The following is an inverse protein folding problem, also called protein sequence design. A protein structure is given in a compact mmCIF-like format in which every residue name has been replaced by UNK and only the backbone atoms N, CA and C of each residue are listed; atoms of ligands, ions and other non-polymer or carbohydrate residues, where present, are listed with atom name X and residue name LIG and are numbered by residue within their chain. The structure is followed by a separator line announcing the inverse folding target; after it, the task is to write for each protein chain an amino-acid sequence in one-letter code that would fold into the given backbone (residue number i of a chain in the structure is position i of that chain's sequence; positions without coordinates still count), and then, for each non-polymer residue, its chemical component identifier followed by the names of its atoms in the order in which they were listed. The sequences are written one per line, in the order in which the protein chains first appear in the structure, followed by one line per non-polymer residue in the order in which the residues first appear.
data_IF_621631442261
#
_entry.id   IF_621631442261
#
_cell.length_a   1.000
_cell.length_b   1.000
_cell.length_c   1.000
_cell.angle_alpha   90.00
_cell.angle_beta   90.00
_cell.angle_gamma   90.00
#
_symmetry.space_group_name_H-M   'P 1'
#
loop_
_entity.id
_entity.type
_entity.pdbx_description
1 polymer ?
#
# COMPACT_ATOMS: atom_id res chain seq x y z
N UNK A 1 35.44 -36.89 -30.20
CA UNK A 1 34.74 -37.35 -28.85
C UNK A 1 35.00 -36.49 -28.03
N UNK A 2 36.52 -36.06 -27.58
CA UNK A 2 36.92 -35.08 -27.03
C UNK A 2 35.83 -33.62 -26.94
N UNK A 3 35.44 -32.83 -27.92
CA UNK A 3 35.08 -31.94 -28.13
C UNK A 3 33.32 -31.68 -27.60
N UNK A 4 32.93 -32.69 -27.14
CA UNK A 4 31.26 -32.90 -27.02
C UNK A 4 31.44 -32.33 -25.49
N UNK A 5 32.46 -32.40 -24.31
CA UNK A 5 32.07 -32.15 -23.25
C UNK A 5 32.39 -30.86 -22.62
N UNK A 6 33.40 -30.35 -23.89
CA UNK A 6 33.34 -28.76 -23.84
C UNK A 6 32.18 -27.99 -23.93
N UNK A 7 31.93 -28.60 -25.12
CA UNK A 7 30.38 -27.70 -25.33
C UNK A 7 29.34 -27.44 -24.06
N UNK A 8 28.97 -28.85 -23.62
CA UNK A 8 27.96 -29.47 -22.93
C UNK A 8 28.36 -28.18 -21.96
N UNK A 9 29.82 -28.02 -21.04
CA UNK A 9 30.11 -27.71 -20.02
C UNK A 9 29.80 -26.03 -20.45
N UNK A 10 30.45 -25.87 -21.29
CA UNK A 10 30.12 -24.16 -22.09
C UNK A 10 28.27 -23.60 -21.83
N UNK A 11 27.61 -25.19 -22.44
CA UNK A 11 26.36 -24.66 -22.58
C UNK A 11 25.55 -24.43 -21.03
N UNK A 12 25.99 -25.29 -19.93
CA UNK A 12 25.23 -25.55 -18.95
C UNK A 12 25.80 -23.90 -17.60
N UNK A 13 27.43 -23.46 -18.21
CA UNK A 13 27.84 -22.27 -17.94
C UNK A 13 26.97 -21.15 -17.85
N UNK A 14 26.26 -21.02 -19.56
CA UNK A 14 25.66 -20.30 -19.70
C UNK A 14 24.25 -20.34 -19.49
N UNK A 15 23.51 -21.63 -18.92
CA UNK A 15 22.08 -22.11 -18.73
C UNK A 15 21.76 -21.45 -17.17
N UNK A 16 23.25 -21.96 -16.57
CA UNK A 16 23.18 -21.59 -14.53
C UNK A 16 23.46 -19.67 -14.96
N UNK A 17 23.97 -19.15 -15.60
CA UNK A 17 24.09 -17.65 -15.39
C UNK A 17 22.72 -17.38 -15.75
N UNK A 18 22.33 -17.39 -16.38
CA UNK A 18 20.82 -17.13 -17.16
C UNK A 18 19.72 -17.59 -16.07
N UNK A 19 19.68 -18.63 -15.63
CA UNK A 19 18.74 -19.24 -14.29
C UNK A 19 19.15 -17.88 -12.88
N UNK A 20 20.30 -17.81 -13.10
CA UNK A 20 20.92 -16.70 -11.75
C UNK A 20 20.10 -15.52 -11.92
N UNK A 21 20.52 -15.34 -13.36
CA UNK A 21 19.93 -13.64 -13.89
C UNK A 21 18.29 -13.80 -13.37
N UNK A 22 17.70 -14.45 -14.08
CA UNK A 22 16.06 -14.66 -13.77
C UNK A 22 16.23 -14.42 -12.67
N UNK A 23 16.18 -15.45 -12.01
CA UNK A 23 16.24 -15.41 -9.77
C UNK A 23 16.55 -14.12 -9.47
N UNK A 24 17.88 -13.22 -9.61
CA UNK A 24 18.12 -12.32 -9.31
C UNK A 24 17.29 -11.12 -9.94
N UNK A 25 16.87 -10.79 -11.19
CA UNK A 25 15.69 -10.35 -11.62
C UNK A 25 14.53 -10.10 -10.71
N UNK A 26 13.82 -11.35 -10.74
CA UNK A 26 12.98 -11.53 -10.19
C UNK A 26 12.69 -11.23 -8.40
N UNK A 27 13.85 -11.00 -7.69
CA UNK A 27 13.75 -11.22 -6.53
C UNK A 27 14.16 -9.51 -6.51
N UNK A 28 15.19 -9.08 -6.97
CA UNK A 28 15.35 -7.69 -7.26
C UNK A 28 14.01 -6.49 -7.94
N UNK A 29 13.21 -6.95 -8.15
CA UNK A 29 11.69 -6.45 -8.68
C UNK A 29 10.87 -6.81 -7.79
N UNK A 30 10.91 -7.95 -7.51
CA UNK A 30 9.52 -8.23 -6.01
C UNK A 30 9.88 -7.18 -4.97
N UNK A 31 11.17 -6.81 -4.38
CA UNK A 31 11.71 -5.82 -3.66
C UNK A 31 11.66 -4.02 -3.66
N UNK A 32 11.79 -3.71 -4.79
CA UNK A 32 11.08 -2.43 -5.97
C UNK A 32 9.23 -2.41 -5.88
N UNK A 33 9.17 -3.50 -6.08
CA UNK A 33 7.56 -3.32 -5.76
C UNK A 33 6.66 -2.57 -4.93
N UNK A 34 7.77 -3.71 -3.52
CA UNK A 34 7.11 -3.10 -2.25
C UNK A 34 7.25 -1.84 -1.97
N UNK A 35 8.71 -0.71 -2.11
CA UNK A 35 9.04 -0.31 -1.90
C UNK A 35 7.70 0.70 -2.58
N UNK A 36 7.62 0.40 -3.51
CA UNK A 36 6.61 1.49 -4.52
C UNK A 36 5.25 1.31 -4.17
N UNK A 37 4.53 0.28 -3.21
CA UNK A 37 3.56 0.12 -2.66
C UNK A 37 3.45 0.97 -1.49
N UNK A 38 4.54 1.18 -0.37
CA UNK A 38 4.63 1.67 0.47
C UNK A 38 4.64 3.07 0.57
N UNK A 39 5.34 3.30 -1.00
CA UNK A 39 4.99 4.79 -0.82
C UNK A 39 3.80 5.54 -1.34
N UNK A 40 3.55 4.73 -2.20
CA UNK A 40 1.82 5.06 -2.84
C UNK A 40 1.08 5.07 -2.12
N UNK A 41 0.99 4.17 -0.75
CA UNK A 41 -0.09 3.96 0.21
C UNK A 41 0.02 5.40 1.53
N UNK A 42 1.31 5.65 1.60
CA UNK A 42 2.13 6.94 2.21
C UNK A 42 1.52 8.42 1.50
N UNK A 43 1.88 8.24 0.26
CA UNK A 43 1.65 9.70 -0.96
C UNK A 43 -0.08 9.39 0.00
N UNK A 44 -0.97 8.53 -0.43
CA UNK A 44 -2.45 8.55 -0.53
C UNK A 44 -3.05 8.88 0.93
N UNK A 45 -2.36 8.36 2.25
CA UNK A 45 -2.54 8.64 3.39
C UNK A 45 -2.13 10.19 3.13
N UNK A 46 -0.89 10.62 3.18
CA UNK A 46 -0.55 12.27 3.45
C UNK A 46 -1.56 12.99 2.80
N UNK A 47 -2.10 12.71 1.53
CA UNK A 47 -2.61 13.54 0.70
C UNK A 47 -4.21 13.29 1.68
N UNK A 48 -4.43 12.65 1.81
CA UNK A 48 -5.72 12.26 2.81
C UNK A 48 -5.76 13.56 3.82
N UNK A 49 -4.44 13.40 4.62
CA UNK A 49 -4.36 14.02 5.98
C UNK A 49 -4.52 15.99 5.92
N UNK A 50 -3.52 16.02 4.27
CA UNK A 50 -3.60 17.23 3.91
C UNK A 50 -5.17 17.73 3.26
N UNK A 51 -6.29 16.75 3.11
CA UNK A 51 -7.43 17.26 2.57
C UNK A 51 -7.99 17.87 4.05
N UNK A 52 -7.64 17.12 4.93
CA UNK A 52 -8.17 17.19 6.66
C UNK A 52 -7.29 18.39 7.08
N UNK A 53 -6.41 18.74 6.88
CA UNK A 53 -5.78 20.28 7.63
C UNK A 53 -6.40 21.15 7.05
N UNK A 54 -6.59 20.82 5.53
CA UNK A 54 -6.88 21.80 4.51
C UNK A 54 -8.47 22.42 5.49
N UNK A 55 -9.52 21.30 5.95
CA UNK A 55 -10.44 21.82 6.17
C UNK A 55 -10.83 22.29 7.41
N UNK A 56 -9.71 21.55 8.46
CA UNK A 56 -9.49 22.20 9.54
C UNK A 56 -9.60 24.21 9.70
N UNK A 57 -8.16 24.00 8.70
CA UNK A 57 -7.71 25.57 8.91
C UNK A 57 -9.04 26.31 8.10
N UNK A 58 -10.00 26.07 7.72
CA UNK A 58 -11.10 26.71 7.41
C UNK A 58 -12.42 26.90 8.41
N UNK A 59 -12.34 26.38 9.37
CA UNK A 59 -13.00 26.12 10.27
C UNK A 59 -12.58 27.92 11.25
N UNK A 60 -13.83 28.15 11.77
CA UNK A 60 -13.55 29.20 12.18
C UNK A 60 -13.07 29.44 13.50
N UNK A 61 -12.69 30.40 13.77
CA UNK A 61 -11.20 30.21 15.02
C UNK A 61 -12.65 30.87 16.95
N UNK A 62 -13.59 31.25 16.57
CA UNK A 62 -14.23 31.45 17.78
C UNK A 62 -15.56 30.63 17.96
N UNK A 63 -16.00 30.34 18.68
CA UNK A 63 -16.68 29.34 19.59
C UNK A 63 -18.00 29.95 19.06
N UNK A 64 -18.81 30.91 18.99
CA UNK A 64 -19.88 31.50 18.43
C UNK A 64 -20.19 30.92 17.09
N UNK A 65 -19.44 31.04 16.19
CA UNK A 65 -19.34 30.51 15.27
C UNK A 65 -19.41 28.96 14.41
N UNK A 66 -18.63 28.35 15.48
CA UNK A 66 -18.50 26.86 15.09
C UNK A 66 -19.88 25.90 15.33
N UNK A 67 -20.88 26.66 16.03
CA UNK A 67 -22.53 25.92 15.66
C UNK A 67 -22.62 26.10 14.33
N UNK A 68 -22.59 27.19 14.02
CA UNK A 68 -23.32 27.70 12.69
C UNK A 68 -22.09 26.68 11.65
N UNK A 69 -21.32 26.44 11.20
CA UNK A 69 -20.37 25.79 10.47
C UNK A 69 -20.12 23.93 10.47
N UNK A 70 -20.93 23.32 11.82
CA UNK A 70 -20.81 21.96 11.44
C UNK A 70 -22.42 21.68 10.40
N UNK A 71 -23.33 21.74 10.18
CA UNK A 71 -24.23 21.99 9.09
C UNK A 71 -23.41 21.92 7.46
N UNK A 72 -22.03 22.97 7.56
CA UNK A 72 -21.44 23.03 6.43
C UNK A 72 -20.30 22.12 6.14
N UNK A 73 -20.34 21.56 7.23
CA UNK A 73 -19.29 20.73 7.32
C UNK A 73 -19.64 19.24 6.68
N UNK A 74 -20.47 18.60 6.64
CA UNK A 74 -21.19 17.57 5.91
C UNK A 74 -21.25 17.20 4.61
N UNK A 75 -21.18 18.73 4.08
CA UNK A 75 -21.55 19.00 2.78
C UNK A 75 -20.02 18.76 2.16
N UNK A 76 -19.26 19.27 2.80
CA UNK A 76 -17.54 19.32 2.59
C UNK A 76 -16.97 18.08 2.97
N UNK A 77 -17.29 17.41 4.39
CA UNK A 77 -16.09 16.06 4.85
C UNK A 77 -16.75 15.01 3.71
N UNK A 78 -15.66 14.65 2.91
CA UNK A 78 -16.45 13.07 2.10
C UNK A 78 -15.52 12.66 3.16
N UNK A 79 -15.11 12.37 4.57
CA UNK A 79 -14.36 11.82 5.45
C UNK A 79 -15.45 11.83 6.95
N UNK A 80 -15.02 10.65 7.56
CA UNK A 80 -16.03 10.80 9.06
C UNK A 80 -15.00 11.57 9.75
N UNK A 81 -16.47 12.50 10.45
CA UNK A 81 -15.69 13.26 11.53
C UNK A 81 -16.47 13.09 12.69
N UNK A 82 -15.93 12.85 14.13
CA UNK A 82 -16.43 12.91 15.58
C UNK A 82 -15.97 14.35 15.98
N UNK A 83 -17.31 15.40 16.53
CA UNK A 83 -16.69 16.32 17.33
C UNK A 83 -16.79 15.96 18.65
N UNK A 84 -15.53 16.30 19.70
CA UNK A 84 -16.14 15.61 21.24
C UNK A 84 -15.71 16.99 22.22
N UNK A 85 -17.17 17.21 23.10
CA UNK A 85 -16.36 18.04 24.06
C UNK A 85 -15.46 18.09 24.91
N UNK A 86 -15.35 18.84 26.22
CA UNK A 86 -13.96 18.99 27.19
C UNK A 86 -14.26 17.77 28.05
N UNK A 87 -14.93 17.30 28.25
CA UNK A 87 -15.75 15.70 28.92
C UNK A 87 -15.26 14.47 27.69
N UNK A 88 -15.20 14.75 26.70
CA UNK A 88 -14.64 13.63 25.71
C UNK A 88 -16.57 12.96 25.16
N UNK A 89 -17.53 14.06 25.60
CA UNK A 89 -18.46 13.49 25.00
C UNK A 89 -18.92 14.10 23.25
N UNK A 90 -19.36 13.28 22.96
CA UNK A 90 -19.60 13.29 21.80
C UNK A 90 -20.88 14.11 21.99
N UNK A 91 -20.84 15.33 20.62
CA UNK A 91 -21.38 16.49 20.35
C UNK A 91 -21.90 16.32 18.98
N UNK A 92 -21.25 15.72 18.27
CA UNK A 92 -21.54 15.77 16.46
C UNK A 92 -20.72 14.50 16.18
N UNK A 93 -21.53 14.24 14.81
CA UNK A 93 -20.70 13.22 14.26
C UNK A 93 -21.04 13.06 12.74
N UNK A 94 -20.67 13.00 11.79
CA UNK A 94 -20.98 12.89 10.01
C UNK A 94 -21.42 11.85 10.16
N UNK A 95 -21.90 10.88 10.55
CA UNK A 95 -22.26 9.50 10.20
C UNK A 95 -22.45 7.93 11.22
N UNK A 96 -23.28 7.25 11.20
CA UNK A 96 -23.29 6.60 12.03
C UNK A 96 -22.88 5.54 11.94
N UNK A 97 -21.71 5.20 10.94
CA UNK A 97 -20.79 4.24 10.66
C UNK A 97 -19.77 3.98 11.57
N UNK A 98 -19.58 4.81 12.82
CA UNK A 98 -18.68 5.42 13.68
C UNK A 98 -19.06 6.11 14.73
N UNK A 99 -19.32 4.86 15.86
CA UNK A 99 -20.00 5.14 17.18
C UNK A 99 -18.52 5.53 18.21
N UNK A 100 -18.19 6.77 18.69
CA UNK A 100 -17.21 7.52 19.41
C UNK A 100 -17.34 6.83 20.71
N UNK A 101 -17.71 5.72 21.12
CA UNK A 101 -17.20 4.65 22.32
C UNK A 101 -16.53 3.85 22.55
N UNK A 102 -15.58 2.90 21.43
CA UNK A 102 -15.00 1.88 21.37
C UNK A 102 -13.47 2.19 21.65
N UNK A 103 -13.03 2.54 23.04
CA UNK A 103 -11.12 2.27 22.89
C UNK A 103 -10.75 3.29 22.37
N UNK A 104 -10.96 4.51 21.93
CA UNK A 104 -10.28 5.66 20.94
C UNK A 104 -9.24 6.04 22.23
N UNK A 105 -8.01 6.37 21.32
CA UNK A 105 -7.04 6.94 22.44
C UNK A 105 -7.27 8.28 21.42
N UNK A 106 -7.79 9.24 22.31
CA UNK A 106 -8.14 10.61 22.45
C UNK A 106 -7.02 11.79 22.61
N UNK A 107 -5.72 11.00 22.65
CA UNK A 107 -4.51 11.90 22.30
C UNK A 107 -4.13 12.61 20.43
N UNK A 108 -4.12 13.92 20.88
CA UNK A 108 -3.77 14.51 19.32
C UNK A 108 -2.61 13.97 18.36
N UNK A 109 -3.42 13.91 17.69
CA UNK A 109 -1.86 13.30 16.23
C UNK A 109 -2.84 12.21 15.57
N UNK A 110 -2.05 11.22 14.77
CA UNK A 110 -2.41 9.84 14.22
C UNK A 110 -2.01 9.05 14.98
N UNK A 111 -3.36 7.99 15.28
CA UNK A 111 -3.42 6.51 15.65
C UNK A 111 -4.19 5.68 14.67
N UNK A 112 -3.73 4.69 14.79
CA UNK A 112 -4.10 3.34 14.24
C UNK A 112 -5.51 2.89 15.22
N UNK A 113 -6.50 2.70 15.05
CA UNK A 113 -7.46 2.29 15.21
C UNK A 113 -8.34 1.01 14.72
N UNK A 114 -8.70 -0.40 15.97
CA UNK A 114 -9.40 -1.17 15.25
C UNK A 114 -10.42 -1.41 15.92
N UNK A 115 -11.73 -1.75 15.55
CA UNK A 115 -13.16 -1.69 16.00
C UNK A 115 -13.92 -3.24 15.11
N UNK A 116 -15.01 -3.24 15.71
CA UNK A 116 -15.89 -4.23 14.84
C UNK A 116 -16.17 -4.04 13.70
N UNK A 117 -16.29 -2.74 12.87
CA UNK A 117 -16.81 -1.79 11.52
C UNK A 117 -15.22 -2.16 10.57
N UNK A 118 -13.41 -2.01 11.39
CA UNK A 118 -12.93 -1.98 10.53
C UNK A 118 -11.43 -1.72 11.04
N UNK A 119 -10.40 -1.04 10.22
CA UNK A 119 -9.18 -0.60 10.75
C UNK A 119 -9.09 0.35 10.46
N UNK A 120 -8.97 1.61 11.24
CA UNK A 120 -8.42 3.04 10.99
C UNK A 120 -7.75 3.78 11.16
N UNK A 121 -7.39 5.12 10.07
CA UNK A 121 -6.62 5.74 11.49
C UNK A 121 -7.34 7.20 11.69
N UNK A 122 -7.07 7.48 13.24
CA UNK A 122 -7.65 8.80 13.30
C UNK A 122 -6.49 9.79 13.32
N UNK A 123 -7.15 10.83 13.09
CA UNK A 123 -6.65 12.00 13.01
C UNK A 123 -7.04 12.90 14.41
N UNK A 124 -6.62 13.65 14.91
CA UNK A 124 -7.11 14.03 16.32
C UNK A 124 -6.71 15.61 16.28
N UNK A 125 -7.18 16.49 16.37
CA UNK A 125 -7.25 17.87 16.59
C UNK A 125 -7.88 18.49 17.93
N UNK A 126 -7.07 19.17 18.73
CA UNK A 126 -7.67 20.14 19.70
C UNK A 126 -7.82 21.03 19.35
N UNK A 127 -9.16 22.03 19.58
CA UNK A 127 -9.66 23.06 19.10
C UNK A 127 -10.50 23.99 20.10
N UNK A 128 -10.00 24.72 20.74
CA UNK A 128 -10.48 25.39 22.07
C UNK A 128 -10.94 24.27 23.02
N UNK A 129 -12.12 24.07 23.32
CA UNK A 129 -12.75 23.04 24.28
C UNK A 129 -13.28 22.01 23.59
N UNK A 130 -12.98 21.80 21.98
CA UNK A 130 -13.15 20.92 21.60
C UNK A 130 -12.15 19.91 20.53
N UNK A 131 -12.29 18.85 20.80
CA UNK A 131 -11.60 17.35 19.94
C UNK A 131 -12.50 16.73 18.63
N UNK A 132 -11.39 17.53 17.43
CA UNK A 132 -11.94 17.10 16.27
C UNK A 132 -11.32 15.67 15.68
N UNK A 133 -12.22 14.50 15.70
CA UNK A 133 -11.62 12.93 15.76
C UNK A 133 -11.74 13.04 13.92
N UNK A 134 -10.95 12.99 13.14
CA UNK A 134 -11.02 12.28 11.73
C UNK A 134 -10.81 11.05 11.17
N UNK A 135 -11.47 10.59 10.96
CA UNK A 135 -11.09 9.06 10.29
C UNK A 135 -10.74 8.74 9.11
N UNK A 136 -10.04 8.01 8.94
CA UNK A 136 -9.17 7.50 7.56
C UNK A 136 -9.54 6.24 7.40
N UNK A 137 -10.48 5.42 6.77
CA UNK A 137 -10.78 4.01 6.57
C UNK A 137 -9.55 3.04 5.60
N UNK A 138 -8.99 2.63 6.10
CA UNK A 138 -7.80 1.63 6.05
C UNK A 138 -8.34 0.11 5.00
N UNK A 139 -9.40 -0.37 5.93
CA UNK A 139 -9.59 -1.35 5.87
C UNK A 139 -11.52 -1.68 6.85
N UNK A 140 -12.42 -1.91 6.22
CA UNK A 140 -14.01 -1.81 6.36
C UNK A 140 -14.04 -3.58 6.20
N UNK A 141 -14.94 -3.90 7.20
CA UNK A 141 -15.11 -4.83 8.09
C UNK A 141 -16.70 -4.93 7.28
N UNK A 142 -17.34 -6.27 7.48
CA UNK A 142 -18.81 -5.90 6.79
C UNK A 142 -19.45 -7.44 7.95
N UNK A 143 -20.58 -7.05 8.60
CA UNK A 143 -21.05 -8.39 8.94
C UNK A 143 -21.91 -9.13 7.55
N UNK A 144 -22.15 -8.23 6.98
CA UNK A 144 -22.77 -9.17 5.66
C UNK A 144 -21.71 -9.24 4.79
N UNK A 145 -21.33 -11.17 4.80
CA UNK A 145 -20.67 -11.39 3.86
C UNK A 145 -21.05 -12.07 2.52
N UNK A 146 -21.25 -11.39 1.53
CA UNK A 146 -21.97 -12.04 0.41
C UNK A 146 -21.42 -11.69 -0.96
N UNK A 147 -21.38 -12.17 -1.85
CA UNK A 147 -20.85 -12.02 -3.01
C UNK A 147 -20.41 -10.59 -3.63
N UNK A 148 -21.05 -9.52 -2.91
CA UNK A 148 -21.40 -8.05 -3.64
C UNK A 148 -20.62 -7.27 -2.47
N UNK A 149 -20.82 -7.71 -1.09
CA UNK A 149 -20.52 -6.77 0.04
C UNK A 149 -19.69 -7.56 0.87
N UNK A 150 -18.79 -7.80 1.62
CA UNK A 150 -17.43 -8.33 1.84
C UNK A 150 -16.44 -7.57 2.45
N UNK A 151 -15.92 -8.06 3.67
CA UNK A 151 -14.43 -7.15 3.90
C UNK A 151 -13.66 -6.23 2.81
N UNK A 152 -13.08 -5.44 2.93
CA UNK A 152 -12.45 -4.97 1.80
C UNK A 152 -11.70 -3.95 2.34
N UNK A 153 -10.46 -3.88 1.61
CA UNK A 153 -9.50 -2.60 1.90
C UNK A 153 -9.93 -1.11 0.99
N UNK A 154 -9.96 -0.07 1.77
CA UNK A 154 -10.22 1.25 1.53
C UNK A 154 -9.13 1.34 -0.44
N UNK A 155 -10.51 1.73 -2.01
CA UNK A 155 -9.66 1.82 -2.76
C UNK A 155 -9.08 2.71 -3.06
N UNK A 156 -9.07 4.01 -2.11
CA UNK A 156 -8.44 5.52 -1.76
C UNK A 156 -6.81 5.83 -1.25
N UNK A 157 -6.94 4.39 -0.74
CA UNK A 157 -5.69 4.42 0.47
C UNK A 157 -4.79 2.90 -0.69
N UNK A 158 -5.52 1.93 -0.80
CA UNK A 158 -5.47 0.52 -1.36
C UNK A 158 -5.22 -0.27 -2.74
N UNK A 159 -4.82 -0.60 -3.71
CA UNK A 159 -5.23 -0.58 -4.82
C UNK A 159 -6.02 -2.20 -4.91
N UNK A 160 -6.16 -2.80 -3.84
CA UNK A 160 -6.97 -3.91 -3.47
C UNK A 160 -6.97 -4.39 -2.62
N UNK A 161 -7.83 -5.72 -1.87
CA UNK A 161 -8.05 -6.27 -0.93
C UNK A 161 -7.09 -6.95 -0.52
N UNK A 162 -5.75 -7.62 -1.09
CA UNK A 162 -4.97 -8.23 -0.62
C UNK A 162 -3.93 -7.68 0.63
N UNK A 163 -4.31 -7.42 1.42
CA UNK A 163 -3.46 -6.76 2.24
C UNK A 163 -3.63 -6.99 3.69
N UNK A 164 -2.38 -7.21 4.98
CA UNK A 164 -2.91 -7.31 5.91
C UNK A 164 -2.17 -6.14 6.75
N UNK A 165 -3.02 -5.10 7.66
CA UNK A 165 -2.76 -4.21 8.60
C UNK A 165 -2.12 -4.94 9.96
N UNK A 166 -1.10 -3.99 10.53
CA UNK A 166 -0.60 -4.64 12.07
C UNK A 166 -0.21 -3.62 12.74
N UNK A 167 -0.04 -3.01 13.89
CA UNK A 167 0.95 -2.26 14.48
C UNK A 167 1.97 -2.30 15.28
N UNK A 168 2.52 -3.65 14.55
CA UNK A 168 3.71 -4.53 15.18
C UNK A 168 4.20 -4.59 13.59
N UNK A 169 5.59 -3.79 13.88
CA UNK A 169 6.08 -3.31 12.61
C UNK A 169 7.54 -4.26 12.09
N UNK A 170 7.44 -5.55 13.52
CA UNK A 170 8.65 -6.29 13.75
C UNK A 170 8.88 -7.29 13.19
N UNK A 171 7.16 -7.67 12.26
CA UNK A 171 6.93 -8.83 11.42
C UNK A 171 7.72 -9.03 10.69
N UNK A 172 8.03 -10.23 9.96
CA UNK A 172 8.64 -10.74 8.54
C UNK A 172 7.39 -10.67 7.59
N UNK A 173 7.68 -9.84 6.51
CA UNK A 173 6.95 -9.35 5.52
C UNK A 173 6.17 -7.98 5.92
N UNK A 174 6.50 -7.59 7.10
CA UNK A 174 5.51 -6.12 6.56
C UNK A 174 6.78 -5.27 6.71
N UNK A 175 6.13 -4.24 6.23
CA UNK A 175 6.22 -2.52 5.73
C UNK A 175 5.59 -1.83 6.35
N UNK A 176 6.67 -0.80 7.52
CA UNK A 176 6.34 0.52 7.66
C UNK A 176 5.62 1.47 6.89
N UNK A 177 4.60 1.96 7.45
CA UNK A 177 3.87 3.39 7.06
C UNK A 177 4.13 4.41 7.94
N UNK A 178 5.10 5.06 7.19
CA UNK A 178 5.55 6.42 8.09
C UNK A 178 5.03 7.65 7.66
N UNK A 179 4.94 8.20 8.44
CA UNK A 179 4.57 9.64 8.29
C UNK A 179 5.15 10.76 9.20
N UNK A 180 5.86 11.54 8.53
CA UNK A 180 6.89 12.60 9.47
C UNK A 180 7.70 11.54 10.26
N UNK A 181 8.01 11.06 9.65
CA UNK A 181 9.43 10.34 10.36
C UNK A 181 8.92 9.23 12.08
N UNK A 182 7.56 9.03 12.14
CA UNK A 182 6.79 8.41 12.81
C UNK A 182 6.21 6.78 12.40
N UNK A 183 6.61 5.86 12.71
CA UNK A 183 5.81 5.12 12.55
C UNK A 183 4.35 4.70 12.91
N UNK A 184 3.33 4.58 11.83
CA UNK A 184 1.67 5.01 12.21
C UNK A 184 0.99 3.33 12.19
N UNK A 185 1.63 2.66 11.66
CA UNK A 185 1.25 1.34 11.30
C UNK A 185 1.81 0.64 10.17
N UNK A 186 1.84 -0.74 10.52
CA UNK A 186 2.86 -1.84 8.95
C UNK A 186 1.85 -2.30 8.61
N UNK A 187 1.80 -2.33 7.06
CA UNK A 187 1.55 -3.64 6.10
C UNK A 187 1.59 -4.34 5.05
N UNK A 188 1.64 -5.54 5.30
CA UNK A 188 1.87 -6.97 4.55
C UNK A 188 1.22 -7.01 3.11
N UNK A 189 1.94 -7.01 1.78
CA UNK A 189 0.99 -7.49 0.58
C UNK A 189 1.06 -8.46 0.41
N UNK A 190 0.00 -9.09 0.24
CA UNK A 190 0.03 -10.62 0.36
C UNK A 190 0.50 -10.99 -1.26
N UNK A 191 0.40 -11.90 -1.74
CA UNK A 191 1.42 -12.42 -3.03
C UNK A 191 0.37 -11.58 -4.40
N UNK A 192 -0.72 -12.11 -3.96
CA UNK A 192 -2.12 -11.28 -5.52
C UNK A 192 -2.00 -10.02 -5.07
N UNK A 193 -1.63 -9.15 -3.91
CA UNK A 193 -1.99 -7.43 -3.97
C UNK A 193 -0.28 -6.88 -5.38
N UNK A 194 -0.63 -7.79 -6.34
CA UNK A 194 0.36 -7.55 -7.53
C UNK A 194 -0.38 -6.69 -9.30
N UNK A 195 0.36 -5.33 -8.80
CA UNK A 195 -0.46 -5.02 -10.44
C UNK A 195 0.19 -6.38 -11.58
N UNK A 196 -0.63 -6.11 -12.38
CA UNK A 196 -0.21 -7.46 -13.72
C UNK A 196 1.36 -6.74 -13.87
N UNK A 197 1.94 -7.99 -14.03
CA UNK A 197 2.92 -7.41 -14.81
C UNK A 197 2.80 -6.44 -15.73
N UNK A 198 3.42 -5.88 -16.53
CA UNK A 198 3.65 -4.92 -17.92
C UNK A 198 3.66 -6.57 -18.50
N UNK A 199 3.24 -7.17 -18.95
CA UNK A 199 3.14 -8.89 -19.62
C UNK A 199 4.58 -7.89 -21.09
N UNK A 200 4.60 -6.88 -21.18
CA UNK A 200 5.99 -6.50 -21.74
C UNK A 200 6.90 -6.61 -21.29
N UNK A 201 7.17 -6.35 -20.07
CA UNK A 201 8.84 -6.69 -19.45
C UNK A 201 9.38 -7.98 -19.39
N UNK A 202 8.71 -8.81 -18.85
CA UNK A 202 8.46 -10.47 -19.03
C UNK A 202 8.59 -10.65 -20.29
N UNK A 203 7.86 -10.55 -21.45
CA UNK A 203 8.06 -10.72 -22.63
C UNK A 203 9.02 -9.75 -23.76
N UNK A 204 10.01 -8.61 -23.18
CA UNK A 204 11.14 -8.29 -23.21
C UNK A 204 12.25 -8.88 -22.70
N UNK A 205 12.13 -9.06 -21.29
CA UNK A 205 13.45 -10.00 -20.77
C UNK A 205 13.35 -11.54 -21.97
N UNK A 206 12.40 -12.32 -21.75
CA UNK A 206 12.18 -13.56 -22.60
C UNK A 206 12.79 -13.55 -23.71
N UNK A 207 12.65 -12.05 -24.73
CA UNK A 207 13.33 -11.86 -26.05
C UNK A 207 14.29 -11.91 -26.11
N UNK A 208 15.21 -11.14 -24.97
CA UNK A 208 16.77 -10.59 -25.08
C UNK A 208 17.11 -12.16 -24.57
N UNK A 209 16.52 -13.07 -23.82
CA UNK A 209 17.14 -14.08 -23.51
C UNK A 209 17.12 -15.30 -24.60
N UNK A 210 15.92 -15.48 -25.67
CA UNK A 210 16.00 -16.03 -26.70
C UNK A 210 16.75 -15.53 -27.66
N UNK A 211 17.28 -14.42 -27.84
CA UNK A 211 17.89 -13.92 -28.87
C UNK A 211 19.36 -14.49 -28.43
N UNK A 212 19.67 -13.89 -26.75
CA UNK A 212 21.24 -14.70 -26.97
C UNK A 212 21.31 -15.98 -27.15
N UNK A 213 20.61 -16.91 -26.74
CA UNK A 213 20.28 -18.17 -27.13
C UNK A 213 21.03 -18.69 -28.55
N UNK A 214 19.70 -17.88 -29.38
CA UNK A 214 19.72 -17.77 -30.91
C UNK A 214 21.05 -17.42 -31.39
N UNK A 215 21.76 -16.79 -30.95
CA UNK A 215 23.22 -16.06 -31.61
C UNK A 215 24.41 -16.84 -30.93
N UNK A 216 24.26 -17.76 -30.17
CA UNK A 216 25.19 -18.36 -29.01
C UNK A 216 24.90 -19.97 -30.02
N UNK A 217 23.75 -20.41 -30.63
CA UNK A 217 23.33 -21.30 -31.49
C UNK A 217 24.12 -21.28 -33.26
N UNK A 218 23.86 -19.50 -33.15
CA UNK A 218 24.00 -19.48 -34.56
C UNK A 218 26.18 -19.15 -34.84
N UNK A 219 26.49 -18.63 -33.94
CA UNK A 219 28.16 -19.02 -33.93
C UNK A 219 28.62 -20.20 -34.13
N UNK A 220 27.80 -20.76 -33.27
CA UNK A 220 28.45 -22.48 -33.15
C UNK A 220 28.36 -23.37 -34.51
N UNK A 221 27.43 -23.10 -34.88
CA UNK A 221 27.24 -23.47 -36.42
C UNK A 221 27.90 -23.20 -36.94
N UNK A 222 28.22 -21.53 -36.59
CA UNK A 222 29.28 -20.73 -38.36
C UNK A 222 30.66 -22.02 -38.04
N UNK A 223 31.18 -21.78 -36.62
CA UNK A 223 32.51 -22.60 -36.55
C UNK A 223 32.45 -23.47 -36.67
N UNK A 224 31.67 -24.55 -37.01
CA UNK A 224 31.74 -26.28 -37.28
C UNK A 224 31.35 -25.98 -39.07
N UNK A 225 31.12 -25.38 -39.45
CA UNK A 225 30.80 -25.12 -40.61
C UNK A 225 32.16 -24.74 -41.27
N UNK A 226 32.78 -23.84 -40.90
CA UNK A 226 33.79 -23.62 -41.30
C UNK A 226 35.60 -24.53 -40.99
N UNK A 227 35.17 -25.19 -40.35
CA UNK A 227 36.28 -26.44 -39.60
C UNK A 227 36.06 -27.53 -40.54
N UNK A 228 34.83 -27.32 -41.56
CA UNK A 228 34.57 -28.60 -42.42
C UNK A 228 34.98 -28.61 -44.24
N UNK A 229 35.31 -27.12 -44.26
CA UNK A 229 35.72 -27.14 -45.46
C UNK A 229 37.37 -26.80 -45.45
#
# INVERSE_FOLDING_TARGET
MKYSNKFLSLFLAVLSILIFSVLWFVYDYQKQNESYYVERVTTNISDAISDIESLYAELPASNDSIRFSFDKLNDRVDRPLIILNENNEPVYWSTSKYLPYENIDLTPGINLVANNNGEYLTYIFLRNEFKLVFYIPLFEKSEINNAYIGPRANPQIFENNDIRISTDSDQEGYYAIQLNDNEVFSVAFQPSYRIHFGVADFFMFVSIISFAIFITIYITLLVKGYNRG
#
